data_IF_376026554566
#
_entry.id   IF_376026554566
#
_cell.length_a   1.000
_cell.length_b   1.000
_cell.length_c   1.000
_cell.angle_alpha   90.00
_cell.angle_beta   90.00
_cell.angle_gamma   90.00
#
_symmetry.space_group_name_H-M   'P 1'
#
loop_
_entity.id
_entity.type
_entity.pdbx_description
1 polymer ?
#
# COMPACT_ATOMS: atom_id res chain seq x y z
N UNK A 1 24.74 -35.54 5.60
CA UNK A 1 26.07 -35.35 6.62
C UNK A 1 25.23 -34.09 8.14
N UNK A 2 24.97 -34.82 9.10
CA UNK A 2 24.63 -34.38 9.92
C UNK A 2 25.82 -32.73 10.78
N UNK A 3 24.64 -32.32 10.69
CA UNK A 3 24.73 -30.86 11.25
C UNK A 3 24.75 -30.34 12.60
N UNK A 4 25.90 -31.22 13.22
CA UNK A 4 25.74 -31.47 14.66
C UNK A 4 26.54 -29.94 15.13
N UNK A 5 25.61 -29.56 16.23
CA UNK A 5 25.83 -28.52 16.76
C UNK A 5 27.31 -28.25 17.55
N UNK A 6 28.70 -27.71 17.21
CA UNK A 6 30.15 -27.61 17.51
C UNK A 6 30.12 -26.73 19.13
N UNK A 7 28.96 -27.89 20.68
CA UNK A 7 29.63 -26.80 21.57
C UNK A 7 31.44 -26.25 21.45
N UNK A 8 31.75 -25.05 21.61
CA UNK A 8 32.40 -24.43 22.20
C UNK A 8 32.38 -23.93 23.33
N UNK A 9 33.17 -23.87 25.13
CA UNK A 9 32.80 -23.16 25.93
C UNK A 9 31.32 -23.02 26.56
N UNK A 10 30.42 -23.82 26.23
CA UNK A 10 29.20 -23.48 27.08
C UNK A 10 28.18 -23.31 25.99
N UNK A 11 28.46 -22.06 25.06
CA UNK A 11 27.83 -21.62 24.39
C UNK A 11 27.30 -22.34 23.38
N UNK A 12 25.97 -22.50 23.04
CA UNK A 12 25.49 -23.39 21.34
C UNK A 12 25.76 -21.80 20.45
N UNK A 13 26.45 -22.55 19.59
CA UNK A 13 26.31 -21.95 17.91
C UNK A 13 25.21 -22.22 17.60
N UNK A 14 24.57 -21.08 17.21
CA UNK A 14 23.23 -21.65 16.42
C UNK A 14 23.73 -22.03 15.05
N UNK A 15 23.31 -22.85 14.67
CA UNK A 15 23.69 -22.95 12.70
C UNK A 15 22.85 -21.94 12.10
N UNK A 16 22.99 -21.49 10.74
CA UNK A 16 22.37 -20.51 9.87
C UNK A 16 20.70 -20.97 9.96
N UNK A 17 20.55 -22.24 9.82
CA UNK A 17 19.17 -22.00 9.50
C UNK A 17 17.94 -22.02 10.92
N UNK A 18 18.62 -22.13 12.26
CA UNK A 18 17.87 -21.93 14.01
C UNK A 18 18.25 -20.41 14.05
N UNK A 19 19.29 -19.93 13.64
CA UNK A 19 19.36 -18.32 13.47
C UNK A 19 18.46 -17.62 12.75
N UNK A 20 18.11 -17.92 11.44
CA UNK A 20 17.10 -17.66 10.90
C UNK A 20 15.93 -17.90 11.36
N UNK A 21 15.86 -18.92 11.90
CA UNK A 21 14.30 -19.27 12.97
C UNK A 21 14.31 -18.53 14.08
N UNK A 22 15.41 -18.20 14.30
CA UNK A 22 15.01 -17.50 15.66
C UNK A 22 14.92 -16.10 15.51
N UNK A 23 15.80 -15.07 14.24
CA UNK A 23 15.54 -14.10 13.90
C UNK A 23 13.56 -13.73 13.21
N UNK A 24 13.20 -15.07 12.48
CA UNK A 24 11.63 -15.01 11.93
C UNK A 24 10.86 -15.26 13.15
N UNK A 25 11.05 -16.04 14.22
CA UNK A 25 10.20 -16.06 15.45
C UNK A 25 9.92 -14.47 16.53
N UNK A 26 11.53 -13.61 16.95
CA UNK A 26 11.76 -12.82 17.11
C UNK A 26 11.20 -11.38 16.80
N UNK A 27 11.16 -11.38 15.06
CA UNK A 27 11.26 -10.08 14.62
C UNK A 27 9.66 -10.44 14.17
N UNK A 28 8.96 -11.73 13.89
CA UNK A 28 7.64 -12.24 13.15
C UNK A 28 7.02 -11.01 12.49
N UNK A 29 7.90 -10.80 11.37
CA UNK A 29 7.81 -8.82 10.06
C UNK A 29 7.11 -9.34 9.64
N UNK A 30 5.54 -9.74 10.27
CA UNK A 30 4.36 -10.08 9.22
C UNK A 30 4.35 -8.93 8.77
N UNK A 31 4.38 -8.71 7.03
CA UNK A 31 3.75 -7.51 6.09
C UNK A 31 2.62 -7.20 6.93
N UNK A 32 2.15 -5.96 7.40
CA UNK A 32 1.16 -5.43 7.76
C UNK A 32 -0.05 -5.48 7.18
N UNK A 33 0.32 -5.42 5.62
CA UNK A 33 -0.59 -5.89 4.44
C UNK A 33 -0.60 -6.82 3.73
N UNK A 34 -1.32 -7.88 4.08
CA UNK A 34 -1.31 -9.64 2.68
C UNK A 34 -1.20 -8.68 1.20
N UNK A 35 -1.02 -9.49 0.57
CA UNK A 35 -0.71 -9.08 -1.12
C UNK A 35 -2.06 -8.40 -1.78
N UNK A 36 -3.19 -9.07 -0.87
CA UNK A 36 -4.60 -8.87 -1.73
C UNK A 36 -4.70 -7.12 -0.83
N UNK A 37 -4.52 -6.65 0.38
CA UNK A 37 -4.54 -5.92 0.78
C UNK A 37 -3.84 -4.40 0.37
N UNK A 38 -2.63 -5.18 -0.21
CA UNK A 38 -1.62 -4.55 -1.40
C UNK A 38 -2.42 -3.89 -2.68
N UNK A 39 -2.84 -4.93 -3.27
CA UNK A 39 -3.08 -4.70 -4.53
C UNK A 39 -4.42 -4.21 -4.24
N UNK A 40 -5.25 -3.85 -3.40
CA UNK A 40 -6.80 -3.09 -3.35
C UNK A 40 -6.07 -1.77 -2.90
N UNK A 41 -5.51 -1.97 -1.99
CA UNK A 41 -5.01 0.05 -1.69
C UNK A 41 -3.98 0.37 -3.17
N UNK A 42 -3.63 -0.05 -3.51
CA UNK A 42 -2.85 0.92 -4.75
C UNK A 42 -3.74 0.92 -6.09
N UNK A 43 -4.70 -0.06 -6.19
CA UNK A 43 -5.48 0.46 -7.26
C UNK A 43 -6.36 1.77 -6.80
N UNK A 44 -7.19 1.28 -5.72
CA UNK A 44 -7.37 3.15 -5.09
C UNK A 44 -6.63 3.87 -4.74
N UNK A 45 -5.10 4.26 -4.74
CA UNK A 45 -4.50 4.81 -5.09
C UNK A 45 -4.50 5.37 -5.90
N UNK A 46 -4.23 4.44 -7.19
CA UNK A 46 -4.24 5.05 -8.43
C UNK A 46 -5.62 5.79 -8.87
N UNK A 47 -7.07 5.31 -8.38
CA UNK A 47 -7.89 6.44 -8.79
C UNK A 47 -7.78 7.33 -7.95
N UNK A 48 -7.46 7.10 -7.16
CA UNK A 48 -7.28 8.89 -6.43
C UNK A 48 -6.49 10.29 -6.82
N UNK A 49 -4.91 9.08 -7.39
CA UNK A 49 -4.23 10.09 -8.04
C UNK A 49 -4.74 10.56 -9.35
N UNK A 50 -4.97 10.02 -10.07
CA UNK A 50 -6.32 10.50 -11.36
C UNK A 50 -7.14 11.27 -11.09
N UNK A 51 -8.11 11.38 -9.91
CA UNK A 51 -9.23 12.06 -9.46
C UNK A 51 -8.47 13.86 -9.13
N UNK A 52 -7.01 13.34 -8.48
CA UNK A 52 -6.17 14.61 -8.19
C UNK A 52 -5.93 15.27 -9.42
N UNK A 53 -5.86 14.73 -10.41
CA UNK A 53 -5.47 15.32 -12.06
C UNK A 53 -6.44 16.06 -12.49
N UNK A 54 -7.66 15.29 -12.47
CA UNK A 54 -9.00 16.01 -12.94
C UNK A 54 -8.80 17.51 -12.07
N UNK A 55 -9.09 17.42 -10.83
CA UNK A 55 -9.19 18.61 -10.03
C UNK A 55 -8.29 19.33 -9.80
N UNK A 56 -6.75 18.87 -10.53
CA UNK A 56 -5.61 20.07 -11.02
C UNK A 56 -6.05 20.86 -12.71
N UNK A 57 -6.84 20.18 -13.41
CA UNK A 57 -7.14 20.72 -14.49
C UNK A 57 -8.36 21.60 -14.35
N UNK A 58 -9.46 21.43 -13.73
CA UNK A 58 -10.59 21.81 -13.12
C UNK A 58 -9.81 23.55 -12.57
N UNK A 59 -9.22 23.66 -11.47
CA UNK A 59 -8.56 24.63 -11.25
C UNK A 59 -8.04 25.32 -11.79
N UNK A 60 -7.05 24.78 -12.99
CA UNK A 60 -6.28 25.89 -13.63
C UNK A 60 -7.17 25.97 -14.84
N UNK A 61 -8.10 25.65 -15.79
CA UNK A 61 -8.86 26.43 -16.27
C UNK A 61 -10.09 27.48 -15.69
N UNK A 62 -10.34 27.44 -14.24
CA UNK A 62 -11.09 28.18 -13.59
C UNK A 62 -10.01 29.14 -13.88
N UNK A 63 -8.94 29.27 -13.26
CA UNK A 63 -7.92 30.71 -13.13
C UNK A 63 -7.67 31.23 -14.47
N UNK A 64 -8.23 30.72 -15.41
CA UNK A 64 -8.29 31.01 -17.13
C UNK A 64 -9.93 31.41 -17.27
N UNK A 65 -10.91 31.78 -16.93
CA UNK A 65 -11.74 31.66 -17.16
C UNK A 65 -12.63 30.74 -17.98
N UNK A 66 -12.08 29.78 -18.48
CA UNK A 66 -12.28 28.74 -19.50
C UNK A 66 -13.56 27.89 -19.10
N UNK A 67 -14.71 27.75 -18.94
CA UNK A 67 -15.47 27.55 -18.01
C UNK A 67 -16.59 26.44 -18.91
N UNK A 68 -16.11 26.30 -20.76
CA UNK A 68 -16.19 25.17 -20.95
C UNK A 68 -15.43 24.09 -20.34
N UNK A 69 -14.17 24.29 -20.39
CA UNK A 69 -13.20 23.11 -20.17
C UNK A 69 -13.72 22.68 -18.80
N UNK A 70 -13.96 23.84 -17.95
CA UNK A 70 -14.56 23.13 -16.41
C UNK A 70 -15.62 21.91 -16.34
N UNK A 71 -16.99 22.39 -16.91
CA UNK A 71 -18.05 21.95 -17.58
C UNK A 71 -17.24 20.69 -18.09
N UNK A 72 -16.63 20.31 -18.79
CA UNK A 72 -16.18 19.19 -19.00
C UNK A 72 -15.77 18.07 -18.31
N UNK A 73 -14.78 19.27 -17.46
CA UNK A 73 -13.98 18.00 -16.37
C UNK A 73 -14.70 17.78 -15.27
N UNK A 74 -15.97 18.64 -15.41
CA UNK A 74 -16.58 18.21 -14.21
C UNK A 74 -17.41 16.95 -14.31
N UNK A 75 -18.26 17.02 -15.67
CA UNK A 75 -19.35 15.80 -15.94
C UNK A 75 -18.48 14.22 -16.10
N UNK A 76 -17.59 14.37 -16.49
CA UNK A 76 -16.43 13.09 -16.47
C UNK A 76 -15.73 12.92 -14.97
N UNK A 77 -15.56 13.84 -14.13
CA UNK A 77 -15.18 13.54 -13.23
C UNK A 77 -16.38 12.56 -11.98
N UNK A 78 -17.51 12.78 -12.19
CA UNK A 78 -18.11 11.78 -11.50
C UNK A 78 -17.93 10.48 -11.66
N UNK A 79 -17.84 9.93 -12.82
CA UNK A 79 -17.17 8.89 -13.17
C UNK A 79 -16.17 8.09 -12.31
N UNK A 80 -15.14 8.66 -11.99
CA UNK A 80 -13.92 9.24 -11.40
C UNK A 80 -14.79 8.71 -9.95
N UNK A 81 -15.19 9.56 -9.50
CA UNK A 81 -15.82 9.66 -8.01
C UNK A 81 -16.40 7.92 -7.65
N UNK A 82 -16.91 7.43 -8.95
CA UNK A 82 -18.00 6.37 -8.28
C UNK A 82 -17.08 5.67 -8.44
N UNK A 83 -16.16 4.91 -9.28
CA UNK A 83 -15.44 4.33 -9.36
C UNK A 83 -14.23 4.24 -8.22
N UNK A 84 -13.97 5.53 -7.44
CA UNK A 84 -13.51 5.58 -6.13
C UNK A 84 -13.94 4.83 -5.54
N UNK A 85 -15.34 4.86 -4.83
CA UNK A 85 -16.41 4.43 -3.81
C UNK A 85 -16.42 3.08 -4.57
N UNK A 86 -16.24 2.57 -5.68
CA UNK A 86 -16.19 1.11 -5.34
C UNK A 86 -15.32 0.62 -5.12
N UNK A 87 -14.07 1.03 -5.56
CA UNK A 87 -12.49 0.28 -4.96
C UNK A 87 -12.34 0.87 -3.51
N UNK A 88 -13.41 1.10 -2.61
CA UNK A 88 -13.03 1.58 -1.57
C UNK A 88 -12.56 -0.04 -0.61
N UNK A 89 -11.30 -0.29 -0.05
CA UNK A 89 -10.65 -1.40 0.52
C UNK A 89 -11.75 -2.33 1.25
N UNK A 90 -12.17 -3.21 1.39
CA UNK A 90 -13.35 -3.89 2.13
C UNK A 90 -12.62 -4.74 3.01
N UNK A 91 -11.23 -5.18 2.95
CA UNK A 91 -10.25 -5.85 3.91
C UNK A 91 -9.56 -4.86 3.87
N UNK A 92 -9.35 -4.13 5.02
CA UNK A 92 -8.33 -3.24 5.71
C UNK A 92 -7.17 -3.69 6.77
N UNK A 93 -5.64 -3.14 6.69
CA UNK A 93 -5.03 -3.24 7.77
C UNK A 93 -5.13 -2.53 8.61
N UNK A 94 -4.45 -2.12 9.96
CA UNK A 94 -5.11 -1.63 10.91
C UNK A 94 -4.02 0.20 10.18
N UNK A 95 -4.33 0.98 11.02
CA UNK A 95 -4.05 2.57 10.91
C UNK A 95 -2.42 1.70 10.91
N UNK A 96 -1.83 2.64 10.46
CA UNK A 96 -0.71 2.64 11.30
C UNK A 96 -0.26 3.89 12.73
N UNK A 97 -0.33 3.47 14.11
CA UNK A 97 -0.04 4.21 15.13
C UNK A 97 0.60 5.40 14.41
N UNK A 98 0.07 6.64 14.79
CA UNK A 98 1.27 7.90 15.10
C UNK A 98 2.80 8.03 15.41
#
# INVERSE_FOLDING_TARGET
>A
MSNEAIRANGKVLLSHKEAADVINYVFDIKPRRTPAQRAQRDEFLKAARLAQSWLNNIVRNAEKDNWSEVEFFLENGRYDYEKMKALLPTDRAEPQGN
#
